data_IF_815407061479
#
_entry.id   IF_815407061479
#
_cell.length_a   1.000
_cell.length_b   1.000
_cell.length_c   1.000
_cell.angle_alpha   90.00
_cell.angle_beta   90.00
_cell.angle_gamma   90.00
#
_symmetry.space_group_name_H-M   'P 1'
#
loop_
_entity.id
_entity.type
_entity.pdbx_description
1 polymer ?
#
# COMPACT_ATOMS: atom_id res chain seq x y z
N UNK A 1 -2.41 28.57 -12.04
CA UNK A 1 -2.62 27.56 -11.02
C UNK A 1 -4.16 27.86 -10.42
N UNK A 2 -5.07 28.71 -12.03
CA UNK A 2 -6.62 28.91 -11.80
C UNK A 2 -7.61 28.13 -12.67
N UNK A 3 -7.42 27.16 -12.84
CA UNK A 3 -7.99 26.53 -14.58
C UNK A 3 -8.85 25.14 -14.59
N UNK A 4 -8.55 24.42 -13.69
CA UNK A 4 -9.14 23.41 -13.62
C UNK A 4 -10.98 22.72 -13.01
N UNK A 5 -11.12 24.35 -11.80
CA UNK A 5 -12.18 24.77 -11.18
C UNK A 5 -13.24 25.27 -11.73
N UNK A 6 -12.95 25.76 -12.82
CA UNK A 6 -13.82 27.06 -13.90
C UNK A 6 -14.62 25.89 -14.81
N UNK A 7 -14.44 24.55 -14.71
CA UNK A 7 -15.13 23.93 -16.19
C UNK A 7 -15.55 22.75 -15.41
N UNK A 8 -16.06 22.50 -13.59
CA UNK A 8 -17.01 21.46 -13.36
C UNK A 8 -18.31 21.58 -13.34
N UNK A 9 -19.19 21.19 -13.83
CA UNK A 9 -20.35 20.83 -14.18
C UNK A 9 -21.16 21.34 -12.64
N UNK A 10 -22.16 22.39 -12.58
CA UNK A 10 -22.91 22.67 -11.41
C UNK A 10 -23.83 21.43 -10.96
N UNK A 11 -23.25 20.57 -10.54
CA UNK A 11 -23.62 19.20 -9.53
C UNK A 11 -23.31 19.52 -8.34
N UNK A 12 -24.13 19.39 -7.38
CA UNK A 12 -24.44 19.62 -5.71
C UNK A 12 -23.15 18.67 -5.24
N UNK A 13 -23.37 17.60 -5.39
CA UNK A 13 -22.39 15.94 -5.43
C UNK A 13 -20.92 16.56 -5.87
N UNK A 14 -21.07 16.96 -7.20
CA UNK A 14 -19.30 17.47 -7.41
C UNK A 14 -18.76 18.24 -6.28
N UNK A 15 -19.50 19.65 -6.36
CA UNK A 15 -19.35 20.47 -5.22
C UNK A 15 -18.69 19.98 -4.08
N UNK A 16 -19.46 18.98 -3.60
CA UNK A 16 -19.26 18.59 -1.97
C UNK A 16 -18.17 17.62 -2.00
N UNK A 17 -17.90 16.79 -2.84
CA UNK A 17 -16.81 15.95 -3.19
C UNK A 17 -15.59 17.07 -3.33
N UNK A 18 -15.36 17.25 -4.36
CA UNK A 18 -14.74 18.61 -4.87
C UNK A 18 -14.12 19.08 -3.63
N UNK A 19 -14.90 19.74 -2.57
CA UNK A 19 -14.82 20.52 -1.34
C UNK A 19 -14.17 19.62 -0.05
N UNK A 20 -14.75 18.48 -0.41
CA UNK A 20 -13.97 17.81 1.08
C UNK A 20 -12.28 17.70 0.28
N UNK A 21 -12.11 16.87 -1.02
CA UNK A 21 -11.03 16.95 -1.53
C UNK A 21 -9.50 18.20 -1.27
N UNK A 22 -10.01 19.32 -1.31
CA UNK A 22 -9.13 20.38 -1.17
C UNK A 22 -9.29 20.68 0.31
N UNK A 23 -9.95 20.38 0.88
CA UNK A 23 -10.35 20.48 3.09
C UNK A 23 -9.09 19.45 3.41
N UNK A 24 -8.97 18.15 2.74
CA UNK A 24 -8.19 17.16 2.95
C UNK A 24 -7.03 17.28 3.06
N UNK A 25 -6.48 18.28 2.42
CA UNK A 25 -5.26 19.02 2.10
C UNK A 25 -4.33 18.68 1.02
N UNK A 26 -2.95 18.73 0.92
CA UNK A 26 -1.86 18.10 -0.33
C UNK A 26 -1.38 17.05 0.64
N UNK A 27 -1.56 15.34 -0.78
CA UNK A 27 -1.17 14.13 -0.46
C UNK A 27 0.57 14.52 -0.14
N UNK A 28 1.08 13.57 0.67
CA UNK A 28 2.63 13.69 0.85
C UNK A 28 2.53 11.83 1.15
N UNK A 29 2.70 11.16 0.12
CA UNK A 29 2.41 9.43 0.03
C UNK A 29 3.74 9.14 -0.28
N UNK A 30 3.76 7.35 0.37
CA UNK A 30 4.59 6.79 -0.15
C UNK A 30 4.26 5.35 -0.43
N UNK A 31 4.86 4.88 -1.77
CA UNK A 31 4.57 2.74 -1.66
C UNK A 31 5.30 2.33 -0.79
N UNK A 32 5.46 2.04 0.00
CA UNK A 32 6.36 0.45 0.71
C UNK A 32 6.67 -0.52 0.36
N UNK A 33 7.37 -1.42 0.17
CA UNK A 33 7.82 -2.64 -0.33
C UNK A 33 7.91 -3.23 1.25
N UNK A 34 7.42 -3.62 2.30
CA UNK A 34 7.80 -3.86 3.89
C UNK A 34 8.65 -5.20 4.19
N UNK A 35 8.54 -5.88 2.73
CA UNK A 35 8.78 -7.17 2.54
C UNK A 35 9.14 -7.93 1.00
N UNK A 36 10.40 -8.44 0.98
CA UNK A 36 11.10 -8.92 0.02
C UNK A 36 10.86 -10.44 -0.29
N UNK A 37 9.81 -11.27 0.72
CA UNK A 37 9.57 -12.45 0.69
C UNK A 37 7.79 -12.37 -0.02
N UNK A 38 7.13 -13.07 -0.87
CA UNK A 38 5.94 -13.43 -1.21
C UNK A 38 6.25 -15.14 -1.00
N UNK A 39 4.77 -15.44 -1.00
CA UNK A 39 4.31 -16.91 -0.83
C UNK A 39 3.77 -16.98 -2.33
N UNK A 40 3.78 -16.47 -3.33
CA UNK A 40 3.51 -17.11 -4.54
C UNK A 40 4.52 -15.92 -5.61
N UNK A 41 4.71 -16.76 -7.07
CA UNK A 41 5.20 -15.84 -8.27
C UNK A 41 4.39 -16.27 -9.15
N UNK A 42 3.28 -15.13 -9.41
CA UNK A 42 2.36 -14.75 -10.35
C UNK A 42 3.14 -14.37 -11.45
N UNK A 43 2.29 -14.92 -12.71
CA UNK A 43 2.64 -14.27 -14.27
C UNK A 43 2.43 -12.99 -14.21
N UNK A 44 3.74 -11.88 -14.62
CA UNK A 44 3.63 -10.63 -15.04
C UNK A 44 3.60 -10.05 -13.33
N UNK A 45 4.19 -10.47 -12.59
CA UNK A 45 4.02 -9.92 -10.99
C UNK A 45 5.43 -9.13 -11.46
N UNK A 46 5.43 -7.77 -11.17
CA UNK A 46 5.63 -6.21 -11.66
C UNK A 46 7.10 -6.85 -10.31
N UNK A 47 7.08 -7.12 -9.17
CA UNK A 47 7.88 -7.25 -7.81
C UNK A 47 9.16 -7.93 -8.63
N UNK A 48 8.36 -9.73 -9.09
CA UNK A 48 9.70 -10.42 -9.16
C UNK A 48 10.10 -9.87 -11.03
N UNK A 49 9.48 -9.40 -11.71
CA UNK A 49 10.20 -8.91 -13.02
C UNK A 49 11.39 -8.09 -13.04
N UNK A 50 10.79 -6.67 -12.49
CA UNK A 50 11.52 -6.00 -12.16
C UNK A 50 13.09 -5.99 -11.15
N UNK A 51 12.42 -7.24 -10.21
CA UNK A 51 13.46 -7.94 -9.68
C UNK A 51 13.88 -7.08 -8.37
N UNK A 52 13.11 -6.61 -8.10
CA UNK A 52 13.13 -6.01 -6.56
C UNK A 52 13.07 -6.92 -5.48
N UNK A 53 13.10 -8.18 -5.68
CA UNK A 53 13.19 -9.28 -4.80
C UNK A 53 14.79 -9.51 -4.32
N UNK A 54 15.37 -8.98 -5.56
CA UNK A 54 16.96 -8.82 -5.07
C UNK A 54 17.52 -7.73 -4.08
N UNK A 55 16.46 -7.09 -3.57
CA UNK A 55 16.73 -6.32 -2.17
C UNK A 55 16.46 -6.81 -0.41
N UNK A 56 17.28 -7.36 0.59
CA UNK A 56 16.48 -8.06 1.10
C UNK A 56 16.57 -6.78 2.15
N UNK A 57 15.26 -7.28 2.36
CA UNK A 57 14.42 -6.00 4.15
C UNK A 57 15.53 -6.49 5.14
N UNK A 58 15.82 -5.44 5.61
CA UNK A 58 16.31 -5.61 7.44
C UNK A 58 15.27 -6.32 8.04
N UNK A 59 16.40 -7.05 8.53
CA UNK A 59 15.92 -8.02 9.62
C UNK A 59 15.87 -8.01 11.26
N UNK A 60 16.60 -6.32 11.05
CA UNK A 60 16.02 -5.90 12.53
C UNK A 60 15.34 -4.84 12.34
N UNK A 61 13.86 -4.90 13.28
CA UNK A 61 12.93 -4.26 13.41
C UNK A 61 13.50 -2.99 13.68
N UNK A 62 14.29 -2.71 15.05
CA UNK A 62 14.58 -1.25 14.79
C UNK A 62 14.81 -0.38 13.51
N UNK A 63 15.60 -0.71 12.69
CA UNK A 63 15.57 -0.28 11.53
C UNK A 63 14.40 0.28 11.09
N UNK A 64 13.60 -0.63 10.80
CA UNK A 64 11.96 -0.80 10.65
C UNK A 64 11.78 0.77 11.48
N UNK A 65 11.74 1.16 12.47
CA UNK A 65 11.26 1.95 13.63
C UNK A 65 11.70 3.27 13.56
N UNK A 66 13.00 3.27 13.22
CA UNK A 66 13.70 4.50 12.76
C UNK A 66 12.92 4.74 10.88
N UNK A 67 13.02 4.03 10.21
CA UNK A 67 12.39 4.53 9.12
C UNK A 67 11.12 5.26 9.27
N UNK A 68 10.36 4.35 10.27
CA UNK A 68 8.83 5.24 10.19
C UNK A 68 8.27 6.29 11.22
N UNK A 69 10.20 6.80 12.23
CA UNK A 69 10.25 8.15 12.48
C UNK A 69 10.59 8.82 11.55
N UNK A 70 11.56 8.80 10.91
CA UNK A 70 11.64 9.54 9.67
C UNK A 70 10.45 10.15 8.95
N UNK A 71 9.94 8.78 8.48
CA UNK A 71 8.58 9.65 7.66
C UNK A 71 7.61 10.23 8.29
N UNK A 72 7.61 9.84 9.56
CA UNK A 72 6.53 10.92 10.40
C UNK A 72 7.26 12.69 10.27
N UNK A 73 8.70 12.44 10.40
CA UNK A 73 9.40 13.54 10.89
C UNK A 73 8.83 14.27 8.84
N UNK A 74 9.24 14.12 8.45
CA UNK A 74 9.15 14.19 6.85
C UNK A 74 7.46 14.80 6.51
N UNK A 75 6.30 14.21 7.60
CA UNK A 75 5.09 14.18 7.09
C UNK A 75 4.42 13.64 6.11
N UNK A 76 5.05 12.53 6.22
CA UNK A 76 4.15 11.56 5.01
C UNK A 76 2.44 11.15 5.90
N UNK A 77 1.64 11.23 5.33
CA UNK A 77 0.28 11.42 5.03
C UNK A 77 -0.45 10.27 5.19
N UNK A 78 -0.13 9.40 3.65
CA UNK A 78 -0.53 8.18 3.57
C UNK A 78 0.81 7.21 3.52
N UNK A 79 0.44 6.11 3.38
CA UNK A 79 0.95 5.29 2.97
C UNK A 79 -0.04 4.04 2.30
N UNK A 80 0.49 3.28 1.29
CA UNK A 80 0.45 2.32 0.13
C UNK A 80 1.51 1.29 0.54
N UNK A 81 0.53 0.33 1.15
CA UNK A 81 1.99 -1.08 2.11
C UNK A 81 1.74 -1.96 0.55
N UNK A 82 2.87 -2.33 0.03
CA UNK A 82 3.31 -3.99 -1.08
C UNK A 82 4.25 -4.30 -0.58
N UNK A 83 4.81 -5.11 -1.75
CA UNK A 83 5.74 -5.44 -1.24
C UNK A 83 5.97 -7.20 -2.12
N UNK A 84 6.67 -8.02 -1.64
CA UNK A 84 5.85 -9.46 -1.89
C UNK A 84 4.90 -9.86 -1.48
N UNK A 85 4.89 -10.28 -0.03
CA UNK A 85 3.13 -10.33 0.59
C UNK A 85 3.43 -9.79 2.01
N UNK A 86 2.60 -8.54 2.23
CA UNK A 86 2.66 -8.07 3.79
C UNK A 86 1.71 -8.96 4.36
N UNK A 87 0.93 -9.51 4.29
CA UNK A 87 0.02 -10.70 5.13
C UNK A 87 1.31 -11.48 6.16
N UNK A 88 2.35 -11.87 5.37
CA UNK A 88 3.86 -12.48 6.43
C UNK A 88 4.17 -11.56 7.36
N UNK A 89 4.30 -10.47 7.26
CA UNK A 89 4.69 -9.60 8.19
C UNK A 89 3.81 -8.84 9.30
N UNK A 90 2.67 -8.91 9.36
CA UNK A 90 1.73 -8.41 10.14
C UNK A 90 2.11 -7.24 10.99
N UNK A 91 3.18 -7.59 11.78
CA UNK A 91 3.67 -6.39 12.69
C UNK A 91 4.13 -5.27 12.13
N UNK A 92 4.83 -5.44 10.72
CA UNK A 92 4.95 -4.33 10.20
C UNK A 92 3.46 -3.51 9.60
N UNK A 93 2.67 -4.13 9.11
CA UNK A 93 1.40 -3.67 8.72
C UNK A 93 1.06 -3.20 10.05
N UNK A 94 0.98 -3.65 11.52
CA UNK A 94 0.05 -2.80 12.15
C UNK A 94 0.76 -1.82 12.94
N UNK A 95 2.34 -1.33 12.70
CA UNK A 95 2.82 -0.38 12.70
C UNK A 95 3.11 0.77 12.02
N UNK A 96 2.44 0.50 10.64
CA UNK A 96 2.57 1.31 9.75
C UNK A 96 1.02 2.03 10.14
N UNK A 97 -0.11 0.95 10.26
CA UNK A 97 -1.54 1.79 11.23
C UNK A 97 -1.16 2.13 11.73
N UNK A 98 -0.62 2.41 12.86
CA UNK A 98 -1.04 3.14 14.24
C UNK A 98 -0.59 4.29 13.53
N UNK A 99 0.52 4.60 12.88
CA UNK A 99 1.17 5.79 12.83
C UNK A 99 0.42 6.57 11.40
N UNK A 100 0.04 5.85 10.16
CA UNK A 100 -0.02 6.43 9.17
C UNK A 100 -1.08 6.26 8.80
N UNK A 101 -1.99 7.20 7.90
CA UNK A 101 -3.33 6.46 7.14
C UNK A 101 -2.60 5.77 6.18
N UNK A 102 -3.10 4.81 5.70
CA UNK A 102 -2.90 3.50 4.86
C UNK A 102 -3.76 2.73 4.18
N UNK A 103 -3.31 2.08 2.99
CA UNK A 103 -3.92 0.85 2.52
C UNK A 103 -3.14 -0.27 2.14
N UNK A 104 -3.96 -1.37 2.14
CA UNK A 104 -2.47 -2.98 1.70
C UNK A 104 -2.90 -3.27 0.77
N UNK A 105 -2.21 -3.56 -0.28
CA UNK A 105 -2.41 -4.50 -0.96
C UNK A 105 -1.61 -5.72 -1.27
N UNK A 106 -2.55 -7.02 -0.98
CA UNK A 106 -2.39 -8.65 -0.37
C UNK A 106 -2.94 -9.47 -1.33
N UNK A 107 -2.09 -10.80 -1.48
CA UNK A 107 -2.85 -11.98 -2.54
C UNK A 107 -4.09 -12.33 -1.96
N UNK A 108 -4.33 -12.11 -0.84
CA UNK A 108 -5.18 -12.89 0.41
C UNK A 108 -5.09 -14.25 0.96
N UNK A 109 -4.49 -14.81 0.62
CA UNK A 109 -4.26 -16.57 0.80
C UNK A 109 -4.04 -16.26 2.05
N UNK A 110 -3.20 -15.20 3.00
CA UNK A 110 -3.13 -15.24 4.34
C UNK A 110 -4.08 -14.17 4.76
N UNK A 111 -4.95 -14.34 5.48
CA UNK A 111 -5.73 -13.45 6.43
C UNK A 111 -4.91 -12.69 6.89
N UNK A 112 -5.32 -11.02 6.96
CA UNK A 112 -4.42 -10.27 7.81
C UNK A 112 -5.80 -10.01 8.74
N UNK A 113 -5.15 -9.94 10.43
CA UNK A 113 -6.71 -10.11 11.36
C UNK A 113 -7.46 -9.21 11.58
N UNK A 114 -8.61 -9.07 11.61
CA UNK A 114 -9.48 -7.38 11.69
C UNK A 114 -9.50 -7.11 12.68
N UNK A 115 -9.27 -7.70 14.04
CA UNK A 115 -8.74 -6.74 15.63
C UNK A 115 -7.64 -6.01 15.33
N UNK A 116 -8.07 -4.56 15.55
CA UNK A 116 -6.66 -3.30 15.52
C UNK A 116 -6.34 -3.29 14.35
N UNK A 117 -7.08 -3.54 13.26
CA UNK A 117 -6.79 -3.15 11.83
C UNK A 117 -8.45 -2.43 11.12
N UNK A 118 -9.22 -2.58 12.53
CA UNK A 118 -10.91 -2.51 11.48
C UNK A 118 -10.99 -1.58 10.35
N UNK A 119 -10.04 -0.36 10.43
CA UNK A 119 -10.32 0.65 9.09
C UNK A 119 -9.39 0.67 8.28
N UNK A 120 -8.63 -0.47 8.30
CA UNK A 120 -7.61 -0.82 7.28
C UNK A 120 -8.35 -0.80 5.71
N UNK A 121 -7.96 -0.47 4.93
CA UNK A 121 -8.41 -0.49 3.37
C UNK A 121 -7.78 -1.86 3.13
N UNK A 122 -8.09 -2.99 2.43
CA UNK A 122 -7.25 -4.14 2.31
C UNK A 122 -8.04 -3.94 0.59
N UNK A 123 -6.64 -3.94 -0.44
CA UNK A 123 -6.75 -4.77 -1.62
C UNK A 123 -6.50 -6.06 -2.35
N UNK A 124 -7.17 -6.52 -2.60
CA UNK A 124 -7.31 -8.33 -2.92
C UNK A 124 -6.71 -8.44 -4.27
N UNK A 125 -5.51 -8.86 -4.47
CA UNK A 125 -5.13 -8.98 -5.62
C UNK A 125 -6.04 -10.33 -6.30
N UNK A 126 -6.58 -10.31 -7.41
CA UNK A 126 -7.61 -12.01 -7.28
C UNK A 126 -7.42 -11.94 -9.37
N UNK A 127 -6.22 -13.37 -9.30
CA UNK A 127 -6.42 -13.44 -10.49
C UNK A 127 -7.43 -14.17 -11.04
N UNK A 128 -7.47 -15.01 -12.97
CA UNK A 128 -8.96 -15.07 -13.27
C UNK A 128 -8.63 -16.39 -13.07
N UNK A 129 -7.14 -16.89 -13.14
CA UNK A 129 -6.98 -18.61 -13.26
C UNK A 129 -6.05 -18.62 -11.91
N UNK A 130 -6.17 -19.90 -11.55
CA UNK A 130 -5.19 -20.73 -10.83
C UNK A 130 -3.66 -20.93 -11.32
N UNK A 131 -3.52 -21.00 -12.82
CA UNK A 131 -2.62 -21.42 -14.14
C UNK A 131 -1.64 -20.19 -14.10
N UNK A 132 -2.36 -19.11 -13.84
CA UNK A 132 -1.32 -17.49 -13.75
C UNK A 132 -0.65 -17.89 -12.47
N UNK A 133 -0.60 -18.25 -11.44
CA UNK A 133 -0.39 -18.17 -10.29
C UNK A 133 0.99 -18.44 -10.21
N UNK A 134 1.21 -19.81 -11.02
CA UNK A 134 2.76 -20.19 -10.29
C UNK A 134 3.04 -19.80 -12.26
N UNK A 135 3.96 -19.23 -12.38
CA UNK A 135 4.36 -18.72 -13.99
C UNK A 135 5.70 -19.79 -13.84
N UNK A 136 6.16 -21.17 -14.09
CA UNK A 136 7.73 -21.13 -14.58
C UNK A 136 8.15 -20.52 -15.67
N UNK A 137 8.53 -19.14 -15.11
CA UNK A 137 9.63 -18.99 -16.27
C UNK A 137 11.27 -19.76 -15.97
N UNK A 138 10.83 -19.79 -17.39
CA UNK A 138 12.16 -21.21 -17.99
C UNK A 138 13.85 -20.01 -17.00
#
# INVERSE_FOLDING_TARGET
MKTYAKNLPPDPLLSKRWNAIRAAGPLRSISLDITHVCNLRCAGCYYFEEGMDRHESPDEEAVFDEFIQKEKERGTNFVTIVGGEPSLVIGRIKKIYDHFKCSVATNGIRKIPYEGLENLPIGVSVWGNFASIFSTKP
#
